data_IF_296065501589
#
_entry.id   IF_296065501589
#
_cell.length_a   1.000
_cell.length_b   1.000
_cell.length_c   1.000
_cell.angle_alpha   90.00
_cell.angle_beta   90.00
_cell.angle_gamma   90.00
#
_symmetry.space_group_name_H-M   'P 1'
#
loop_
_entity.id
_entity.type
_entity.pdbx_description
1 polymer ?
#
# COMPACT_ATOMS: atom_id res chain seq x y z
N UNK A 1 17.13 19.78 61.79
CA UNK A 1 16.47 18.29 61.45
C UNK A 1 15.62 18.76 60.54
N UNK A 2 16.07 17.53 59.06
CA UNK A 2 15.31 17.89 58.00
C UNK A 2 14.29 16.73 57.47
N UNK A 3 12.91 17.11 57.71
CA UNK A 3 12.13 16.37 57.74
C UNK A 3 12.06 15.45 56.70
N UNK A 4 11.91 14.07 56.81
CA UNK A 4 12.14 12.95 56.31
C UNK A 4 10.75 12.71 54.66
N UNK A 5 9.82 13.70 55.02
CA UNK A 5 8.94 14.26 54.12
C UNK A 5 9.23 14.79 52.84
N UNK A 6 10.24 15.96 53.38
CA UNK A 6 10.82 16.49 51.99
C UNK A 6 12.04 15.95 51.11
N UNK A 7 12.05 14.68 51.20
CA UNK A 7 12.96 14.22 50.55
C UNK A 7 12.43 13.04 49.07
N UNK A 8 11.44 12.57 49.76
CA UNK A 8 10.47 11.60 49.06
C UNK A 8 10.27 12.35 47.86
N UNK A 9 9.75 13.86 47.84
CA UNK A 9 9.28 14.20 47.05
C UNK A 9 10.36 14.94 45.92
N UNK A 10 11.03 14.85 45.99
CA UNK A 10 12.33 15.35 45.43
C UNK A 10 13.18 14.16 44.68
N UNK A 11 12.69 12.95 44.89
CA UNK A 11 13.50 12.41 44.32
C UNK A 11 12.03 11.47 43.33
N UNK A 12 10.91 11.54 43.12
CA UNK A 12 10.18 11.84 41.97
C UNK A 12 10.13 12.80 40.66
N UNK A 13 10.97 13.45 40.91
CA UNK A 13 10.84 14.82 39.88
C UNK A 13 11.54 14.31 39.03
N UNK A 14 12.76 13.68 39.39
CA UNK A 14 14.10 13.42 38.39
C UNK A 14 14.00 12.17 37.91
N UNK A 15 13.09 11.11 38.13
CA UNK A 15 12.74 10.09 37.15
C UNK A 15 12.13 10.35 35.98
N UNK A 16 11.47 11.64 35.48
CA UNK A 16 10.03 11.67 34.40
C UNK A 16 11.28 12.60 33.52
N UNK A 17 12.48 12.71 33.44
CA UNK A 17 13.21 13.21 32.75
C UNK A 17 13.96 12.98 31.53
N UNK A 18 14.17 11.55 31.54
CA UNK A 18 15.06 11.07 30.62
C UNK A 18 14.03 10.14 29.71
N UNK A 19 13.33 10.02 29.79
CA UNK A 19 12.02 8.97 28.44
C UNK A 19 12.30 9.78 27.10
N UNK A 20 13.27 8.86 26.21
CA UNK A 20 13.31 9.87 24.90
C UNK A 20 11.78 9.79 24.25
N UNK A 21 11.38 10.54 23.36
CA UNK A 21 10.19 10.59 23.12
C UNK A 21 9.77 9.02 21.97
N UNK A 22 8.50 8.30 22.51
CA UNK A 22 8.22 7.40 21.13
C UNK A 22 8.75 7.08 20.33
N UNK A 23 9.55 6.78 19.70
CA UNK A 23 9.88 6.67 18.02
C UNK A 23 8.05 6.94 17.41
N UNK A 24 8.31 7.76 16.08
CA UNK A 24 6.43 7.53 15.45
C UNK A 24 6.54 6.56 14.43
N UNK A 25 5.68 5.15 14.56
CA UNK A 25 5.58 4.21 14.11
C UNK A 25 4.78 4.16 12.53
N UNK A 26 5.40 4.07 11.22
CA UNK A 26 5.00 3.84 10.60
C UNK A 26 4.87 2.26 9.88
N UNK A 27 3.65 1.82 9.89
CA UNK A 27 3.30 0.58 9.50
C UNK A 27 3.09 0.38 7.77
N UNK A 28 3.95 -0.91 7.28
CA UNK A 28 3.96 -1.14 5.97
C UNK A 28 2.76 -2.22 6.02
N UNK A 29 1.72 -2.30 4.73
CA UNK A 29 1.42 -3.57 4.51
C UNK A 29 1.76 -4.75 3.88
N UNK A 30 2.99 -4.55 3.57
CA UNK A 30 3.40 -5.40 3.07
C UNK A 30 5.03 -5.51 3.14
N UNK A 31 5.89 -6.72 2.22
CA UNK A 31 7.25 -6.49 2.91
C UNK A 31 8.30 -5.51 2.09
N UNK A 32 9.42 -4.79 2.59
CA UNK A 32 10.10 -3.80 1.92
C UNK A 32 10.27 -4.11 0.30
N UNK A 33 9.74 -3.33 -0.12
CA UNK A 33 10.49 -3.54 -1.89
C UNK A 33 9.86 -2.06 -2.38
N UNK A 34 10.17 -1.90 -3.72
CA UNK A 34 10.20 -0.11 -4.24
C UNK A 34 9.01 0.18 -4.10
N UNK A 35 7.74 -0.51 -3.96
CA UNK A 35 7.07 0.33 -3.73
C UNK A 35 6.77 1.22 -2.61
N UNK A 36 7.36 1.12 -1.47
CA UNK A 36 8.19 1.71 -0.27
C UNK A 36 9.50 2.67 -0.20
N UNK A 37 9.87 2.55 -1.55
CA UNK A 37 10.78 3.02 -1.62
C UNK A 37 11.30 4.55 -1.24
N UNK A 38 10.27 5.83 -1.30
CA UNK A 38 10.43 7.02 -1.28
C UNK A 38 10.09 7.27 0.53
N UNK A 39 9.44 6.06 1.38
CA UNK A 39 9.48 6.38 2.59
C UNK A 39 10.50 5.55 3.68
N UNK A 40 11.41 4.43 2.89
CA UNK A 40 12.40 4.79 2.99
C UNK A 40 13.42 5.31 3.18
N UNK A 41 13.54 6.43 2.30
CA UNK A 41 14.41 7.27 1.12
C UNK A 41 14.41 8.70 2.10
N UNK A 42 13.04 8.45 2.65
CA UNK A 42 12.85 10.18 3.53
C UNK A 42 13.67 10.49 4.81
N UNK A 43 14.12 11.69 4.29
CA UNK A 43 15.18 12.09 5.57
C UNK A 43 14.10 12.47 6.54
N UNK A 44 13.44 11.96 7.08
CA UNK A 44 12.24 12.37 8.65
C UNK A 44 13.05 13.34 9.70
N UNK A 45 14.53 13.61 10.17
CA UNK A 45 15.27 14.18 10.82
C UNK A 45 14.95 15.49 10.86
N UNK A 46 15.01 15.93 9.53
CA UNK A 46 15.08 16.93 8.94
C UNK A 46 13.71 17.70 8.89
N UNK A 47 12.90 16.95 9.27
CA UNK A 47 11.49 17.53 9.28
C UNK A 47 10.62 17.42 11.02
N UNK A 48 12.18 16.92 12.01
CA UNK A 48 11.87 16.98 13.24
C UNK A 48 11.11 15.45 13.52
N UNK A 49 10.84 14.34 12.95
CA UNK A 49 10.48 13.30 13.15
C UNK A 49 11.50 12.13 13.20
N UNK A 50 11.03 11.57 14.48
CA UNK A 50 11.87 10.22 14.78
C UNK A 50 11.08 9.16 14.40
N UNK A 51 11.18 8.55 13.13
CA UNK A 51 10.05 7.81 12.49
C UNK A 51 11.07 6.05 12.75
N UNK A 52 10.31 5.05 12.90
CA UNK A 52 10.36 3.38 12.46
C UNK A 52 9.62 3.03 11.57
N UNK A 53 10.00 2.60 10.61
CA UNK A 53 9.04 2.09 9.89
C UNK A 53 9.41 0.57 10.28
N UNK A 54 7.86 -0.02 10.35
CA UNK A 54 7.74 -1.28 10.84
C UNK A 54 7.01 -2.15 9.17
N UNK A 55 8.06 -3.09 8.92
CA UNK A 55 7.57 -4.21 7.80
C UNK A 55 6.51 -4.62 8.31
N UNK A 56 6.29 -4.91 6.73
CA UNK A 56 4.81 -5.66 6.97
C UNK A 56 4.97 -7.15 6.21
N UNK A 57 3.98 -8.04 5.91
CA UNK A 57 3.57 -8.48 4.89
C UNK A 57 2.57 -8.84 4.84
N UNK A 58 2.03 -10.69 3.80
CA UNK A 58 0.59 -10.92 3.34
C UNK A 58 -0.50 -10.61 5.22
N UNK A 59 -1.72 -9.86 4.82
CA UNK A 59 -2.54 -10.08 6.06
C UNK A 59 -1.76 -9.01 7.10
N UNK A 60 -0.88 -8.28 6.97
CA UNK A 60 -0.05 -7.23 7.99
C UNK A 60 -1.99 -6.09 8.22
N UNK A 61 -2.60 -5.96 9.07
CA UNK A 61 -3.61 -5.89 9.54
C UNK A 61 -3.63 -4.02 9.77
N UNK A 62 -3.04 -3.35 8.89
CA UNK A 62 -2.12 -1.65 8.91
C UNK A 62 -3.75 -0.57 9.32
N UNK A 63 -4.85 -0.69 8.69
CA UNK A 63 -5.86 -0.30 9.20
C UNK A 63 -6.24 -0.26 10.80
N UNK A 64 -6.20 -1.62 11.24
CA UNK A 64 -6.76 -1.71 12.44
C UNK A 64 -5.28 -1.42 13.39
N UNK A 65 -4.06 -1.28 12.76
CA UNK A 65 -2.65 -0.85 13.78
C UNK A 65 -2.72 1.08 13.52
N UNK A 66 -3.04 1.15 13.01
CA UNK A 66 -3.76 2.50 12.66
C UNK A 66 -4.99 3.39 14.19
N UNK A 67 -6.02 2.20 13.51
CA UNK A 67 -7.07 2.54 14.71
C UNK A 67 -6.83 2.39 16.16
N UNK A 68 -6.00 1.51 16.42
CA UNK A 68 -5.49 1.30 17.94
C UNK A 68 -4.09 2.17 18.29
N UNK A 69 -4.19 2.83 17.52
CA UNK A 69 -2.97 3.59 17.84
C UNK A 69 -1.44 2.99 17.97
N UNK A 70 -1.24 1.27 17.94
CA UNK A 70 0.02 0.83 17.81
C UNK A 70 0.64 1.32 16.24
N UNK A 71 0.55 1.82 15.53
CA UNK A 71 0.85 2.65 14.98
C UNK A 71 0.52 3.82 14.15
N UNK A 72 1.14 5.06 14.26
CA UNK A 72 0.64 6.35 14.22
C UNK A 72 0.58 6.92 12.71
N UNK A 73 0.90 6.15 11.62
CA UNK A 73 0.76 6.34 10.27
C UNK A 73 0.76 4.81 9.73
N UNK A 74 0.08 4.87 8.73
CA UNK A 74 0.41 3.33 7.77
C UNK A 74 0.27 3.65 6.11
N UNK A 75 0.75 2.21 6.04
CA UNK A 75 0.26 2.12 4.51
C UNK A 75 -0.57 1.54 4.19
N UNK A 76 -1.63 1.96 3.59
CA UNK A 76 -2.89 1.15 2.89
C UNK A 76 -3.16 1.43 1.60
N UNK A 77 -4.25 0.65 1.13
CA UNK A 77 -4.91 0.75 -0.29
C UNK A 77 -6.46 2.03 -0.13
N UNK A 78 -6.93 2.42 -0.97
CA UNK A 78 -8.18 3.79 -0.89
C UNK A 78 -9.08 2.73 -0.27
N UNK A 79 -9.15 1.44 -1.24
CA UNK A 79 -10.54 0.23 -1.07
C UNK A 79 -10.39 -0.03 -0.03
N UNK A 80 -9.06 -0.55 0.65
CA UNK A 80 -9.20 -1.22 2.31
C UNK A 80 -10.19 0.49 3.28
N UNK A 81 -9.09 1.42 3.38
CA UNK A 81 -9.39 2.48 3.87
C UNK A 81 -10.84 2.88 3.72
N UNK A 82 -11.38 3.04 2.44
CA UNK A 82 -12.88 3.34 2.48
C UNK A 82 -13.79 2.15 3.12
N UNK A 83 -13.53 1.19 3.00
CA UNK A 83 -14.55 -0.17 3.99
C UNK A 83 -14.32 -0.39 4.97
N UNK A 84 -13.40 0.04 5.45
CA UNK A 84 -12.56 -0.17 7.19
C UNK A 84 -13.60 1.58 7.74
N UNK A 85 -13.31 2.49 6.93
CA UNK A 85 -14.17 3.67 7.30
C UNK A 85 -15.65 3.73 7.59
N UNK A 86 -16.23 2.72 6.25
CA UNK A 86 -17.93 2.83 6.23
C UNK A 86 -18.40 1.70 7.65
N UNK A 87 -17.27 1.03 8.27
CA UNK A 87 -17.41 0.05 9.53
C UNK A 87 -16.94 0.92 10.65
N UNK A 88 -16.68 2.34 10.52
CA UNK A 88 -16.30 2.89 11.78
C UNK A 88 -14.87 3.24 12.17
N UNK A 89 -13.95 2.40 11.77
CA UNK A 89 -12.32 2.59 11.75
C UNK A 89 -11.76 3.93 11.11
N UNK A 90 -11.45 4.68 12.46
CA UNK A 90 -10.81 6.38 12.12
C UNK A 90 -9.42 5.98 11.47
N UNK A 91 -9.82 5.85 10.16
CA UNK A 91 -8.32 6.03 9.27
C UNK A 91 -8.89 7.11 8.12
N UNK A 92 -8.10 7.85 7.96
CA UNK A 92 -7.72 9.23 6.77
C UNK A 92 -6.35 9.22 6.06
N UNK A 93 -6.90 8.98 4.79
CA UNK A 93 -5.68 9.47 3.80
C UNK A 93 -5.02 10.50 3.35
N UNK A 94 -3.65 10.41 3.74
CA UNK A 94 -2.66 11.65 3.64
C UNK A 94 -2.08 12.34 2.50
N UNK A 95 -1.72 10.98 1.86
CA UNK A 95 -0.54 11.21 0.53
C UNK A 95 -0.70 9.62 -0.32
N UNK A 96 -0.97 9.68 -1.59
CA UNK A 96 -1.24 8.90 -2.43
C UNK A 96 0.06 8.53 -3.45
N UNK A 97 0.68 7.41 -2.96
CA UNK A 97 2.20 7.23 -3.91
C UNK A 97 1.42 7.07 -5.50
N UNK A 98 0.87 5.96 -6.15
CA UNK A 98 0.45 5.98 -6.91
C UNK A 98 -0.86 6.11 -7.68
N UNK A 99 -0.64 6.93 -8.60
CA UNK A 99 -2.07 7.62 -9.42
C UNK A 99 -2.66 6.83 -10.15
N UNK A 100 -2.20 5.63 -10.61
CA UNK A 100 -2.90 4.54 -11.63
C UNK A 100 -2.40 3.12 -10.49
N UNK A 101 -3.83 2.61 -10.62
CA UNK A 101 -3.96 1.10 -9.99
C UNK A 101 -2.73 0.32 -10.09
N UNK A 102 -1.96 -0.19 -9.18
CA UNK A 102 -1.13 -0.68 -9.65
C UNK A 102 -1.65 -2.39 -9.86
N UNK A 103 -2.53 -3.09 -9.71
CA UNK A 103 -3.21 -4.45 -9.33
C UNK A 103 -3.70 -4.73 -10.53
N UNK A 104 -3.12 -5.42 -10.84
CA UNK A 104 -3.47 -7.02 -12.66
C UNK A 104 -3.84 -8.11 -12.55
N UNK A 105 -3.93 -8.60 -13.63
CA UNK A 105 -3.86 -10.08 -14.13
C UNK A 105 -3.10 -10.47 -14.79
N UNK A 106 -2.13 -11.32 -14.77
CA UNK A 106 -1.33 -11.97 -15.48
C UNK A 106 -1.71 -12.71 -16.55
N UNK A 107 -1.33 -13.40 -17.31
CA UNK A 107 -1.44 -14.51 -18.61
C UNK A 107 -0.05 -14.87 -19.75
N UNK A 108 0.03 -15.91 -19.40
CA UNK A 108 0.85 -16.18 -20.68
C UNK A 108 1.14 -15.51 -21.79
N UNK A 109 1.69 -15.40 -22.44
CA UNK A 109 1.56 -14.00 -23.59
C UNK A 109 1.14 -15.09 -24.83
N UNK A 110 1.58 -16.26 -24.89
CA UNK A 110 1.09 -17.59 -25.31
C UNK A 110 -0.32 -17.96 -25.74
N UNK A 111 -1.15 -17.72 -24.75
CA UNK A 111 -2.48 -17.81 -24.84
C UNK A 111 -3.26 -16.29 -25.89
N UNK A 112 -2.83 -15.36 -26.03
CA UNK A 112 -3.17 -14.71 -27.53
C UNK A 112 -4.13 -14.11 -26.82
N UNK A 113 -4.40 -13.62 -25.33
CA UNK A 113 -5.54 -13.21 -25.35
C UNK A 113 -5.78 -11.45 -25.22
N UNK A 114 -6.97 -11.09 -25.40
CA UNK A 114 -7.33 -9.81 -25.59
C UNK A 114 -7.59 -8.50 -24.52
N UNK A 115 -8.05 -9.25 -23.56
CA UNK A 115 -9.31 -8.42 -22.19
C UNK A 115 -8.93 -9.62 -21.38
N UNK A 116 -8.79 -8.79 -20.13
CA UNK A 116 -9.06 -9.30 -18.84
C UNK A 116 -10.63 -10.37 -18.65
N UNK A 117 -11.55 -10.06 -19.04
CA UNK A 117 -12.62 -10.73 -19.88
C UNK A 117 -12.51 -12.36 -20.65
N UNK A 118 -11.05 -12.15 -21.44
CA UNK A 118 -10.56 -13.52 -22.24
C UNK A 118 -9.91 -14.10 -21.25
N UNK A 119 -8.83 -13.90 -20.20
CA UNK A 119 -8.17 -14.78 -19.40
C UNK A 119 -9.52 -15.13 -18.65
N UNK A 120 -10.77 -15.16 -18.36
CA UNK A 120 -11.78 -15.46 -17.36
C UNK A 120 -12.67 -16.32 -17.90
N UNK A 121 -12.23 -16.75 -19.25
CA UNK A 121 -13.22 -17.88 -20.47
C UNK A 121 -13.03 -19.04 -19.55
N UNK A 122 -11.23 -19.26 -19.22
CA UNK A 122 -10.98 -20.96 -19.33
C UNK A 122 -9.61 -21.01 -18.39
N UNK A 123 -8.91 -21.53 -17.85
CA UNK A 123 -7.79 -22.00 -17.38
C UNK A 123 -7.96 -21.94 -15.61
N UNK A 124 -6.91 -22.02 -15.18
CA UNK A 124 -6.56 -21.63 -13.26
C UNK A 124 -6.65 -20.03 -13.33
N UNK A 125 -7.08 -19.23 -12.52
CA UNK A 125 -7.04 -18.63 -12.08
C UNK A 125 -6.81 -18.11 -10.19
N UNK A 126 -5.77 -17.78 -10.14
CA UNK A 126 -4.68 -17.56 -8.58
C UNK A 126 -5.04 -16.74 -8.31
N UNK A 127 -6.14 -15.60 -7.36
CA UNK A 127 -6.61 -14.44 -7.05
C UNK A 127 -6.99 -14.78 -5.34
N UNK A 128 -7.02 -13.65 -4.58
CA UNK A 128 -7.79 -13.20 -3.68
C UNK A 128 -8.78 -13.00 -3.64
N UNK A 129 -9.84 -13.81 -3.36
CA UNK A 129 -11.47 -13.43 -3.81
C UNK A 129 -11.93 -12.35 -2.79
N UNK A 130 -11.29 -11.85 -1.69
CA UNK A 130 -11.81 -11.36 -0.45
C UNK A 130 -11.44 -9.80 -1.23
N UNK A 131 -10.49 -9.47 -2.41
CA UNK A 131 -10.17 -8.34 -2.47
C UNK A 131 -11.32 -7.33 -3.33
N UNK A 132 -11.57 -6.26 -2.96
CA UNK A 132 -12.59 -5.61 -3.75
C UNK A 132 -12.46 -5.63 -5.74
N UNK A 133 -11.44 -5.58 -6.21
CA UNK A 133 -11.04 -5.82 -7.98
C UNK A 133 -11.69 -7.23 -8.19
N UNK A 134 -11.41 -8.20 -7.14
CA UNK A 134 -11.73 -9.67 -7.62
C UNK A 134 -13.19 -9.61 -7.65
N UNK A 135 -13.47 -8.64 -6.67
CA UNK A 135 -15.52 -9.16 -6.60
C UNK A 135 -16.00 -8.66 -7.46
N UNK A 136 -15.26 -7.52 -8.39
CA UNK A 136 -15.84 -6.44 -9.10
C UNK A 136 -15.46 -7.42 -10.74
N UNK A 137 -13.88 -7.97 -10.38
CA UNK A 137 -14.06 -9.51 -11.93
C UNK A 137 -14.75 -10.28 -11.75
N UNK A 138 -15.38 -10.72 -10.18
CA UNK A 138 -16.24 -11.55 -10.72
C UNK A 138 -17.68 -11.41 -11.33
N UNK A 139 -18.18 -10.16 -10.48
CA UNK A 139 -19.40 -9.66 -10.78
C UNK A 139 -19.70 -8.98 -12.29
N UNK A 140 -18.19 -8.85 -12.95
CA UNK A 140 -18.64 -8.41 -14.20
C UNK A 140 -18.54 -9.61 -15.82
N UNK A 141 -17.57 -10.15 -15.11
CA UNK A 141 -17.56 -11.38 -16.19
C UNK A 141 -17.91 -13.12 -15.70
N UNK A 142 -17.80 -12.67 -14.30
CA UNK A 142 -18.10 -14.49 -13.66
C UNK A 142 -17.10 -14.67 -13.36
N UNK A 143 -17.07 -15.96 -12.66
CA UNK A 143 -15.52 -17.18 -12.35
C UNK A 143 -16.25 -18.32 -12.67
N UNK A 144 -16.96 -19.06 -13.45
CA UNK A 144 -17.74 -20.28 -13.83
C UNK A 144 -16.88 -21.01 -14.85
N UNK A 145 -16.19 -19.89 -15.70
CA UNK A 145 -15.48 -20.95 -16.74
C UNK A 145 -13.82 -21.13 -15.82
N UNK A 146 -13.27 -20.35 -15.19
CA UNK A 146 -12.12 -20.84 -14.72
C UNK A 146 -11.78 -21.32 -12.77
N UNK A 147 -11.11 -22.37 -12.84
CA UNK A 147 -10.17 -22.66 -11.13
C UNK A 147 -9.90 -21.66 -11.31
N UNK A 148 -10.86 -21.60 -10.18
CA UNK A 148 -10.26 -20.47 -9.01
C UNK A 148 -9.60 -20.98 -7.70
N UNK A 149 -8.07 -20.70 -7.19
CA UNK A 149 -7.18 -20.82 -6.96
C UNK A 149 -6.69 -19.62 -5.74
N UNK A 150 -6.39 -19.76 -4.64
CA UNK A 150 -6.05 -18.94 -3.27
C UNK A 150 -4.47 -17.88 -4.35
N UNK A 151 -4.44 -17.07 -4.17
CA UNK A 151 -3.40 -15.96 -4.69
C UNK A 151 -1.98 -16.75 -3.40
N UNK A 152 -1.21 -17.39 -4.50
CA UNK A 152 0.10 -17.33 -3.46
C UNK A 152 1.30 -16.55 -2.71
N UNK A 153 0.57 -14.84 -3.22
CA UNK A 153 1.11 -13.78 -2.51
C UNK A 153 2.22 -13.63 -2.99
N UNK A 154 2.48 -13.78 -4.34
CA UNK A 154 3.70 -13.20 -5.15
C UNK A 154 4.66 -14.11 -5.66
N UNK A 155 4.17 -15.39 -5.52
CA UNK A 155 4.98 -16.50 -5.32
C UNK A 155 4.39 -16.89 -7.31
N UNK A 156 5.26 -17.10 -7.62
CA UNK A 156 4.57 -17.34 -9.14
C UNK A 156 5.11 -18.70 -9.91
N UNK A 157 5.45 -19.13 -9.28
CA UNK A 157 6.31 -20.99 -9.68
C UNK A 157 5.45 -21.74 -9.83
N UNK A 158 3.99 -21.93 -9.07
CA UNK A 158 3.16 -22.51 -9.93
C UNK A 158 2.55 -22.22 -11.65
N UNK A 159 2.35 -20.57 -11.76
CA UNK A 159 2.08 -19.73 -12.65
C UNK A 159 3.14 -20.58 -13.77
N UNK A 160 4.51 -20.04 -13.61
CA UNK A 160 5.19 -20.62 -14.67
C UNK A 160 5.22 -22.49 -15.07
N UNK A 161 4.32 -22.85 -14.39
CA UNK A 161 4.26 -24.48 -15.12
C UNK A 161 3.18 -24.82 -15.59
N UNK A 162 2.27 -23.73 -15.59
CA UNK A 162 0.81 -23.78 -16.29
C UNK A 162 0.54 -23.18 -16.91
N UNK A 163 0.85 -23.10 -18.29
CA UNK A 163 0.63 -22.02 -19.20
C UNK A 163 -1.20 -21.43 -19.86
N UNK A 164 -2.11 -22.52 -19.05
CA UNK A 164 -3.54 -21.99 -18.86
C UNK A 164 -3.34 -21.29 -17.51
N UNK A 165 -2.40 -20.87 -16.91
CA UNK A 165 -2.99 -20.17 -15.22
C UNK A 165 -3.23 -18.39 -15.74
N UNK A 166 -3.70 -17.80 -14.68
CA UNK A 166 -3.94 -16.73 -14.80
C UNK A 166 -3.11 -16.22 -13.69
N UNK A 167 -2.47 -15.04 -12.70
CA UNK A 167 -2.37 -14.82 -11.63
C UNK A 167 -2.72 -13.22 -11.73
N UNK A 168 -3.06 -13.10 -10.28
CA UNK A 168 -3.16 -11.65 -9.79
C UNK A 168 -1.76 -10.90 -9.76
N UNK A 169 -1.25 -9.53 -9.93
CA UNK A 169 0.15 -9.61 -10.00
C UNK A 169 -0.33 -7.81 -9.77
N UNK A 170 1.69 -7.59 -9.15
CA UNK A 170 1.33 -6.32 -9.06
C UNK A 170 1.85 -5.75 -10.55
N UNK A 171 1.28 -5.18 -11.25
CA UNK A 171 1.78 -4.83 -12.68
C UNK A 171 3.48 -4.65 -12.76
N UNK A 172 4.07 -4.25 -12.12
CA UNK A 172 5.66 -3.92 -12.01
C UNK A 172 6.33 -5.11 -11.46
N UNK A 173 6.07 -5.82 -10.90
CA UNK A 173 6.59 -6.59 -9.89
C UNK A 173 6.67 -8.10 -10.56
N UNK A 174 5.43 -9.28 -10.51
CA UNK A 174 5.69 -10.60 -10.66
C UNK A 174 5.89 -10.65 -12.45
N UNK A 175 5.31 -9.97 -12.94
CA UNK A 175 5.45 -10.06 -14.76
C UNK A 175 7.03 -9.80 -15.00
N UNK A 176 7.66 -9.12 -14.00
CA UNK A 176 9.20 -9.17 -14.50
C UNK A 176 9.55 -10.38 -14.08
N UNK A 177 9.08 -10.71 -12.58
CA UNK A 177 10.10 -11.95 -12.60
C UNK A 177 9.18 -13.25 -13.81
N UNK A 178 8.13 -13.44 -14.00
CA UNK A 178 7.65 -14.38 -15.30
C UNK A 178 9.15 -14.15 -16.29
N UNK A 179 9.15 -12.66 -16.55
CA UNK A 179 9.78 -12.65 -18.05
C UNK A 179 11.49 -13.13 -17.89
N UNK A 180 12.08 -12.75 -16.10
CA UNK A 180 13.36 -13.46 -15.92
C UNK A 180 13.80 -14.77 -15.85
N UNK A 181 12.23 -15.49 -15.46
CA UNK A 181 12.23 -17.34 -15.35
C UNK A 181 11.92 -17.45 -17.00
N UNK A 182 11.85 -16.71 -17.95
CA UNK A 182 11.94 -17.02 -19.83
C UNK A 182 10.39 -17.21 -20.14
N UNK A 183 9.42 -16.66 -19.43
CA UNK A 183 8.12 -16.78 -19.63
C UNK A 183 6.97 -15.11 -20.22
N UNK A 184 7.29 -15.57 -21.47
CA UNK A 184 6.26 -14.08 -21.31
C UNK A 184 5.20 -13.71 -21.33
N UNK A 185 4.85 -12.94 -20.57
CA UNK A 185 3.56 -12.75 -20.54
C UNK A 185 2.72 -11.20 -20.99
N UNK A 186 1.22 -11.19 -20.78
CA UNK A 186 0.28 -10.76 -20.95
C UNK A 186 -0.07 -9.74 -19.88
N UNK A 187 -0.17 -8.51 -19.56
CA UNK A 187 -0.61 -7.93 -18.10
C UNK A 187 -2.51 -7.24 -18.36
N UNK A 188 -2.88 -7.21 -17.64
CA UNK A 188 -4.24 -7.00 -18.30
C UNK A 188 -4.43 -6.12 -16.79
N UNK A 189 -4.47 -5.07 -16.68
CA UNK A 189 -4.52 -3.51 -15.38
C UNK A 189 -5.88 -3.59 -14.83
N UNK A 190 -6.01 -3.82 -13.85
CA UNK A 190 -7.58 -3.73 -13.22
C UNK A 190 -8.28 -2.26 -13.51
N UNK A 191 -7.03 -1.34 -13.61
CA UNK A 191 -7.49 0.05 -14.18
C UNK A 191 -8.15 0.08 -15.36
N UNK A 192 -8.30 -0.51 -16.35
CA UNK A 192 -8.55 -0.67 -17.55
C UNK A 192 -9.96 -0.96 -17.37
N UNK A 193 -10.34 -1.70 -16.69
CA UNK A 193 -11.94 -1.85 -16.48
C UNK A 193 -12.60 -1.24 -15.88
N UNK A 194 -12.14 0.60 -15.04
CA UNK A 194 -12.85 1.18 -14.70
C UNK A 194 -12.41 1.07 -13.16
N UNK A 195 -11.52 0.36 -12.70
CA UNK A 195 -11.86 0.43 -11.15
C UNK A 195 -10.14 0.71 -10.76
N UNK A 196 -10.10 2.04 -10.66
CA UNK A 196 -8.62 3.02 -10.40
C UNK A 196 -8.65 3.24 -9.05
N UNK A 197 -8.58 2.50 -7.97
CA UNK A 197 -8.08 3.22 -6.30
C UNK A 197 -6.92 3.51 -6.35
N UNK A 198 -6.29 4.64 -5.60
CA UNK A 198 -5.40 4.63 -5.04
C UNK A 198 -4.30 3.59 -4.30
N UNK A 199 -3.34 3.05 -4.79
CA UNK A 199 -2.43 2.22 -3.89
C UNK A 199 -1.47 2.67 -3.35
N UNK A 200 -0.78 2.25 -2.37
CA UNK A 200 0.38 2.68 -1.54
C UNK A 200 -0.30 4.15 -1.20
N UNK A 201 -0.76 3.91 -0.44
CA UNK A 201 -1.63 5.44 0.77
C UNK A 201 -0.98 5.77 2.06
N UNK A 202 -0.41 6.67 2.13
CA UNK A 202 0.16 7.20 3.80
C UNK A 202 -1.24 7.29 4.44
N UNK A 203 -1.60 6.81 5.52
CA UNK A 203 -3.04 7.00 6.07
C UNK A 203 -2.59 7.18 7.43
N UNK A 204 -3.55 7.70 8.34
CA UNK A 204 -3.19 7.72 9.60
C UNK A 204 -4.48 8.07 10.50
N UNK A 205 -4.87 8.44 11.70
CA UNK A 205 -6.53 8.52 12.24
C UNK A 205 -7.07 9.91 12.48
N UNK A 206 -8.20 10.36 12.25
CA UNK A 206 -8.53 11.82 12.41
C UNK A 206 -8.08 12.01 13.57
N UNK A 207 -8.31 11.21 14.81
CA UNK A 207 -7.89 11.85 15.76
C UNK A 207 -6.64 12.33 15.79
N UNK A 208 -5.56 11.63 15.28
CA UNK A 208 -4.23 11.78 15.06
C UNK A 208 -4.22 13.15 14.69
N UNK A 209 -4.38 12.89 13.11
CA UNK A 209 -4.70 14.29 12.40
C UNK A 209 -5.00 15.46 13.49
N UNK A 210 -6.09 15.87 13.65
CA UNK A 210 -6.72 16.75 15.05
C UNK A 210 -5.79 17.32 16.05
N UNK A 211 -4.91 16.08 16.80
CA UNK A 211 -4.64 16.43 17.67
C UNK A 211 -2.85 16.85 17.10
N UNK A 212 -2.44 16.33 16.39
CA UNK A 212 -1.19 16.90 15.55
C UNK A 212 -1.07 17.54 14.43
N UNK A 213 -1.79 18.18 13.68
CA UNK A 213 -2.31 18.51 12.38
C UNK A 213 -0.24 19.11 11.94
N UNK A 214 0.22 19.45 12.66
CA UNK A 214 2.04 19.73 12.08
C UNK A 214 2.63 18.64 11.79
N UNK A 215 2.09 17.14 12.84
CA UNK A 215 3.40 16.31 12.79
C UNK A 215 2.96 15.79 11.20
N UNK A 216 1.64 15.40 10.76
CA UNK A 216 1.22 15.64 9.50
C UNK A 216 1.18 16.03 8.21
N UNK A 217 1.64 17.14 8.52
CA UNK A 217 2.22 17.82 7.09
C UNK A 217 3.62 17.42 7.19
N UNK A 218 4.34 17.49 8.32
CA UNK A 218 5.70 17.23 8.47
C UNK A 218 6.02 16.06 7.99
N UNK A 219 5.09 14.71 8.25
CA UNK A 219 4.95 13.68 7.39
C UNK A 219 4.70 13.62 6.04
N UNK A 220 4.03 14.26 5.75
CA UNK A 220 3.72 14.28 3.93
C UNK A 220 4.79 15.14 3.38
N UNK A 221 5.59 15.85 3.65
CA UNK A 221 6.44 16.50 3.22
C UNK A 221 7.57 15.92 3.24
N UNK A 222 7.81 14.68 4.29
CA UNK A 222 9.34 14.03 4.14
C UNK A 222 9.06 12.42 3.44
N UNK A 223 7.51 12.60 3.70
CA UNK A 223 7.67 11.48 2.48
C UNK A 223 7.99 11.70 0.87
N UNK A 224 7.13 13.12 0.56
CA UNK A 224 7.20 13.98 -1.22
C UNK A 224 8.51 13.97 -1.25
N UNK A 225 9.52 13.81 -0.62
CA UNK A 225 10.95 14.60 -0.47
C UNK A 225 11.45 13.44 -0.60
N UNK A 226 11.22 12.16 0.21
CA UNK A 226 11.76 10.84 0.14
C UNK A 226 11.42 10.18 -0.89
N UNK A 227 10.04 10.39 -1.63
CA UNK A 227 9.86 9.59 -3.03
C UNK A 227 10.95 10.95 -4.25
N UNK A 228 10.68 12.05 -4.43
CA UNK A 228 11.64 12.51 -5.07
C UNK A 228 13.38 11.96 -5.17
N UNK A 229 13.83 11.73 -3.79
CA UNK A 229 14.97 11.29 -3.73
C UNK A 229 15.51 10.16 -4.33
N UNK A 230 13.72 9.22 -3.83
CA UNK A 230 13.87 7.71 -4.76
C UNK A 230 14.21 7.47 -6.07
N UNK A 231 12.98 8.75 -6.45
CA UNK A 231 12.42 8.53 -8.11
C UNK A 231 13.98 8.74 -8.83
N UNK A 232 14.26 9.99 -8.08
CA UNK A 232 16.21 10.00 -8.70
C UNK A 232 17.46 9.50 -8.71
N UNK A 233 17.19 8.93 -7.52
CA UNK A 233 18.62 7.42 -7.35
C UNK A 233 18.00 6.26 -6.43
N UNK A 234 17.11 5.48 -6.73
CA UNK A 234 16.46 4.63 -5.80
C UNK A 234 17.83 3.66 -5.48
N UNK A 235 19.43 3.20 -6.13
CA UNK A 235 20.14 2.65 -5.14
C UNK A 235 20.28 2.37 -4.16
N UNK A 236 20.63 3.28 -3.16
CA UNK A 236 20.96 3.16 -1.49
C UNK A 236 19.87 2.31 -0.87
N UNK A 237 18.15 2.94 -1.38
CA UNK A 237 17.24 2.75 -1.03
C UNK A 237 16.70 1.38 -0.91
N UNK A 238 17.29 0.73 -2.36
CA UNK A 238 17.14 -0.26 -2.77
C UNK A 238 17.94 -1.08 -2.15
N UNK A 239 19.24 -0.96 -1.94
CA UNK A 239 20.22 -1.93 -1.41
C UNK A 239 19.86 -1.91 0.75
N UNK A 240 19.22 -1.07 0.87
CA UNK A 240 18.71 -0.71 2.06
C UNK A 240 17.67 -2.08 2.35
N UNK A 241 16.64 -1.95 1.75
CA UNK A 241 15.26 -3.10 1.08
C UNK A 241 15.53 -4.31 1.05
N UNK A 242 16.79 -4.31 0.41
CA UNK A 242 17.53 -5.71 -0.15
C UNK A 242 17.76 -6.84 0.93
N UNK A 243 18.50 -5.84 1.78
CA UNK A 243 18.83 -6.52 3.51
C UNK A 243 17.89 -6.80 4.66
N UNK A 244 17.04 -5.93 3.81
CA UNK A 244 15.71 -6.72 4.98
C UNK A 244 15.02 -7.43 4.04
N UNK A 245 14.81 -7.46 2.82
CA UNK A 245 13.62 -9.10 1.92
C UNK A 245 14.74 -9.17 1.00
N UNK A 246 15.28 -10.11 1.18
CA UNK A 246 16.95 -10.82 0.46
C UNK A 246 15.50 -11.47 -0.69
N UNK A 247 14.16 -11.88 -0.20
CA UNK A 247 13.71 -12.82 -1.23
C UNK A 247 13.63 -12.31 -2.83
N UNK A 248 13.77 -11.14 -2.64
CA UNK A 248 14.01 -10.27 -4.27
C UNK A 248 15.27 -9.63 -4.27
N UNK A 249 15.94 -10.32 -5.57
CA UNK A 249 17.07 -10.06 -5.92
C UNK A 249 17.32 -8.31 -6.13
N UNK A 250 18.68 -8.49 -6.04
CA UNK A 250 19.38 -6.69 -6.13
C UNK A 250 18.56 -6.37 -7.51
N UNK A 251 18.67 -7.00 -8.76
CA UNK A 251 18.10 -6.80 -10.10
C UNK A 251 16.65 -6.41 -10.48
N UNK A 252 15.83 -7.08 -9.67
CA UNK A 252 14.17 -7.14 -9.50
C UNK A 252 14.09 -5.57 -8.69
N UNK A 253 14.86 -5.20 -7.69
CA UNK A 253 14.44 -4.19 -6.66
C UNK A 253 15.06 -3.06 -7.76
N UNK A 254 16.09 -3.14 -8.83
CA UNK A 254 16.38 -1.96 -9.70
C UNK A 254 15.55 -2.13 -11.06
N UNK A 255 14.88 -2.88 -11.32
CA UNK A 255 13.52 -3.01 -12.32
C UNK A 255 12.54 -2.56 -12.20
N UNK A 256 11.95 -2.78 -10.95
CA UNK A 256 10.72 -2.24 -10.76
C UNK A 256 10.67 -0.87 -10.07
N UNK A 257 11.80 -0.15 -9.09
CA UNK A 257 12.45 1.14 -9.16
C UNK A 257 11.76 1.74 -10.38
N UNK A 258 12.56 1.17 -11.72
CA UNK A 258 11.95 2.11 -12.80
C UNK A 258 10.73 1.71 -13.53
N UNK A 259 10.31 0.37 -13.44
CA UNK A 259 9.25 0.20 -13.96
C UNK A 259 7.44 0.83 -13.10
N UNK A 260 7.74 1.35 -11.95
CA UNK A 260 7.32 2.00 -11.34
C UNK A 260 7.07 3.89 -11.48
N UNK A 261 8.06 4.26 -12.10
CA UNK A 261 7.78 5.40 -11.73
C UNK A 261 6.09 6.30 -13.17
N UNK A 262 6.10 5.59 -14.34
CA UNK A 262 4.88 6.14 -14.77
C UNK A 262 3.49 5.77 -13.94
N UNK A 263 3.77 5.03 -13.52
CA UNK A 263 2.28 5.27 -12.13
C UNK A 263 2.56 6.06 -11.03
N UNK A 264 3.48 6.66 -10.71
CA UNK A 264 3.99 7.92 -9.75
C UNK A 264 3.56 9.31 -10.46
N UNK A 265 4.61 9.36 -10.89
CA UNK A 265 4.84 10.59 -11.69
C UNK A 265 3.68 10.93 -12.82
N UNK A 266 2.61 10.26 -13.07
CA UNK A 266 1.65 10.79 -14.11
C UNK A 266 0.79 12.14 -13.20
N UNK A 267 0.97 12.97 -12.40
CA UNK A 267 0.46 14.01 -11.85
C UNK A 267 1.40 14.87 -10.80
N UNK A 268 0.98 15.40 -9.57
CA UNK A 268 1.43 16.16 -8.70
C UNK A 268 1.02 15.26 -7.46
N UNK A 269 2.84 14.48 -7.49
CA UNK A 269 3.23 13.64 -6.34
C UNK A 269 2.53 13.41 -4.86
N UNK A 270 1.68 12.78 -4.97
CA UNK A 270 0.98 12.29 -3.28
C UNK A 270 -0.51 13.28 -3.64
N UNK A 271 -0.61 13.61 -4.49
CA UNK A 271 -2.44 14.10 -4.62
C UNK A 271 -3.64 13.10 -4.79
N UNK A 272 -4.40 13.86 -4.28
CA UNK A 272 -5.98 12.94 -3.87
C UNK A 272 -7.19 13.81 -4.58
N UNK A 273 -7.92 13.43 -5.29
CA UNK A 273 -9.26 13.90 -6.00
C UNK A 273 -10.38 13.67 -5.31
N UNK A 274 -11.27 14.34 -4.79
CA UNK A 274 -12.35 14.54 -4.37
C UNK A 274 -13.74 12.96 -5.33
N UNK A 275 -13.49 13.78 -6.57
CA UNK A 275 -14.07 12.82 -7.26
C UNK A 275 -13.83 11.01 -7.32
N UNK A 276 -12.12 10.83 -7.69
CA UNK A 276 -11.86 9.59 -7.84
C UNK A 276 -12.12 8.78 -6.44
N UNK A 277 -12.43 9.55 -5.00
CA UNK A 277 -13.02 9.21 -3.64
C UNK A 277 -14.53 8.88 -4.27
N UNK A 278 -15.13 9.79 -4.50
CA UNK A 278 -16.83 9.64 -4.97
C UNK A 278 -16.90 8.39 -5.61
N UNK A 279 -16.11 8.52 -7.04
CA UNK A 279 -16.34 7.16 -7.68
C UNK A 279 -16.01 5.77 -6.74
N UNK A 280 -14.71 5.47 -6.23
CA UNK A 280 -14.50 4.44 -5.65
C UNK A 280 -15.35 4.39 -4.39
N UNK A 281 -15.87 4.65 -3.93
CA UNK A 281 -17.19 4.73 -2.93
C UNK A 281 -18.58 4.47 -3.46
N UNK A 282 -18.86 4.97 -4.34
CA UNK A 282 -20.28 4.17 -5.60
C UNK A 282 -19.30 2.71 -5.79
N UNK A 283 -18.57 2.29 -6.32
CA UNK A 283 -18.05 1.11 -6.58
C UNK A 283 -17.91 0.39 -5.25
N UNK A 284 -17.70 0.32 -4.46
CA UNK A 284 -17.24 -0.24 -3.39
C UNK A 284 -19.09 -0.34 -2.87
N UNK A 285 -19.96 0.65 -2.72
CA UNK A 285 -21.35 0.63 -2.47
C UNK A 285 -21.77 -0.49 -3.42
N UNK A 286 -22.10 -0.44 -4.44
CA UNK A 286 -22.05 -1.61 -5.68
C UNK A 286 -22.09 -2.45 -5.50
N UNK A 287 -21.07 -3.08 -4.62
CA UNK A 287 -20.62 -4.36 -4.50
C UNK A 287 -21.20 -5.01 -3.31
N UNK A 288 -21.51 -3.83 -2.34
CA UNK A 288 -22.06 -4.33 -0.91
C UNK A 288 -20.76 -4.53 -0.03
N UNK A 289 -19.80 -3.83 -0.55
CA UNK A 289 -18.42 -3.85 0.75
C UNK A 289 -18.78 -2.93 1.61
N UNK A 290 -19.47 -1.98 1.57
CA UNK A 290 -19.81 -0.66 2.38
C UNK A 290 -21.69 -1.28 2.44
N UNK A 291 -22.19 -0.31 4.03
CA UNK A 291 -23.62 -0.67 3.95
C UNK A 291 -24.23 0.71 3.37
N UNK A 292 -23.62 1.66 3.21
CA UNK A 292 -23.63 2.79 2.56
C UNK A 292 -22.40 3.83 2.19
N UNK A 293 -23.21 4.37 1.26
CA UNK A 293 -21.95 5.37 0.91
C UNK A 293 -21.54 6.24 1.88
N UNK A 294 -20.00 6.74 2.13
CA UNK A 294 -19.66 7.30 2.84
C UNK A 294 -19.01 9.08 2.37
N UNK A 295 -19.20 10.52 2.70
CA UNK A 295 -18.28 11.13 2.17
C UNK A 295 -17.06 11.42 1.60
N UNK A 296 -16.46 11.66 0.57
CA UNK A 296 -15.18 11.51 0.21
C UNK A 296 -14.13 12.66 0.82
N UNK A 297 -14.67 13.59 1.37
CA UNK A 297 -14.23 14.53 2.89
C UNK A 297 -13.94 13.29 3.58
N UNK A 298 -14.27 13.05 4.19
CA UNK A 298 -14.11 12.01 5.18
C UNK A 298 -12.79 10.48 5.20
N UNK A 299 -12.30 10.43 3.69
CA UNK A 299 -11.71 9.54 3.29
C UNK A 299 -9.99 10.73 3.08
N UNK A 300 -9.91 11.60 3.34
CA UNK A 300 -8.75 11.83 2.76
C UNK A 300 -8.89 13.42 2.92
N UNK A 301 -7.54 13.91 3.39
CA UNK A 301 -7.38 15.33 3.22
C UNK A 301 -5.62 15.98 2.47
N UNK A 302 -5.54 16.43 1.61
CA UNK A 302 -4.49 17.11 1.02
C UNK A 302 -3.86 18.00 1.66
N UNK A 303 -2.58 17.58 2.07
CA UNK A 303 -1.67 18.77 2.82
C UNK A 303 -0.33 18.76 1.89
#
# INVERSE_FOLDING_TARGET
MMNRRTFLSASAALLAACAKPAKIRVALNWKPDPQFGGFYAAAYDKHGLDVEILPGGAGTPTVQMIGAGSAEFGIVSADELVVARARGNDVVALFAVFQNCTQGIMAHASRHLDSIGDVLKEGTLAIQRGLPYARILEKKYGFDHVKVVPSPGGDISAFLRDEKSAQQCFVMSEPLQARHAGVDVKVFPVADIGYNPYTTVLATSSAQLKSDPDRAKSMAAAVREGWRAYLDDPKPTNSQMHEMNPSMDAAAFAEVAEAQKPFIETGQLGSMTADRWTTLIGQLADLGDIPQPIAAQDCFRSL
#
